data_IF_312169300554
#
_entry.id   IF_312169300554
#
_cell.length_a   1.000
_cell.length_b   1.000
_cell.length_c   1.000
_cell.angle_alpha   90.00
_cell.angle_beta   90.00
_cell.angle_gamma   90.00
#
_symmetry.space_group_name_H-M   'P 1'
#
loop_
_entity.id
_entity.type
_entity.pdbx_description
1 polymer ?
#
# COMPACT_ATOMS: atom_id res chain seq x y z
N UNK A 1 -37.85 10.83 19.60
CA UNK A 1 -36.55 10.67 19.47
C UNK A 1 -35.64 9.90 18.40
N UNK A 2 -35.50 10.74 17.35
CA UNK A 2 -34.78 10.40 16.26
C UNK A 2 -33.37 10.04 16.46
N UNK A 3 -33.00 9.07 16.36
CA UNK A 3 -31.54 8.69 16.44
C UNK A 3 -31.18 8.94 14.89
N UNK A 4 -29.95 9.87 14.70
CA UNK A 4 -29.28 10.44 13.78
C UNK A 4 -28.03 9.05 13.58
N UNK A 5 -28.25 8.15 12.29
CA UNK A 5 -27.62 7.21 12.24
C UNK A 5 -26.33 8.45 11.69
N UNK A 6 -24.95 8.22 12.24
CA UNK A 6 -23.81 8.74 11.92
C UNK A 6 -23.27 7.77 11.01
N UNK A 7 -23.09 8.15 9.24
CA UNK A 7 -22.40 7.59 8.68
C UNK A 7 -20.94 7.76 8.60
N UNK A 8 -20.71 6.33 9.34
CA UNK A 8 -19.43 5.96 9.35
C UNK A 8 -18.72 5.79 8.03
N UNK A 9 -18.50 6.46 6.83
CA UNK A 9 -17.95 6.48 6.10
C UNK A 9 -16.78 4.99 5.83
N UNK A 10 -17.09 3.99 5.97
CA UNK A 10 -16.61 2.79 5.90
C UNK A 10 -15.50 2.64 4.76
N UNK A 11 -14.05 2.45 4.87
CA UNK A 11 -13.47 2.69 3.65
C UNK A 11 -13.84 1.23 3.23
N UNK A 12 -13.48 1.82 1.47
CA UNK A 12 -13.50 0.45 0.66
C UNK A 12 -12.60 -0.70 1.20
N UNK A 13 -13.55 -1.75 0.75
CA UNK A 13 -12.63 -3.34 1.11
C UNK A 13 -11.66 -3.57 0.31
N UNK A 14 -10.84 -3.65 0.81
CA UNK A 14 -9.28 -4.36 0.70
C UNK A 14 -9.71 -5.39 -0.46
N UNK A 15 -9.12 -5.27 -1.87
CA UNK A 15 -9.26 -5.88 -3.60
C UNK A 15 -8.11 -6.95 -2.84
N UNK A 16 -8.17 -8.12 -2.80
CA UNK A 16 -7.10 -9.57 -2.94
C UNK A 16 -6.55 -9.16 -4.35
N UNK A 17 -5.33 -9.12 -4.14
CA UNK A 17 -4.45 -9.22 -6.17
C UNK A 17 -2.86 -8.32 -5.43
N UNK A 18 -2.92 -8.03 -6.86
CA UNK A 18 -1.31 -7.55 -7.32
C UNK A 18 -1.50 -6.19 -6.96
N UNK A 19 -0.42 -5.22 -6.09
CA UNK A 19 -0.16 -4.03 -5.82
C UNK A 19 1.22 -3.34 -6.98
N UNK A 20 1.49 -2.82 -7.61
CA UNK A 20 2.66 -2.26 -8.40
C UNK A 20 3.19 -1.16 -7.38
N UNK A 21 3.91 -0.97 -7.51
CA UNK A 21 4.58 -0.06 -6.46
C UNK A 21 5.83 0.92 -7.17
N UNK A 22 5.85 2.29 -7.20
CA UNK A 22 6.81 3.04 -7.81
C UNK A 22 6.78 4.24 -6.98
N UNK A 23 7.95 4.37 -6.71
CA UNK A 23 8.73 6.12 -6.31
C UNK A 23 8.27 6.50 -7.56
N UNK A 24 8.30 8.07 -7.13
CA UNK A 24 8.59 9.30 -7.96
C UNK A 24 9.21 10.68 -7.52
N UNK A 25 10.53 10.72 -8.41
CA UNK A 25 11.81 11.73 -7.97
C UNK A 25 11.27 12.94 -8.73
N UNK A 26 11.15 14.10 -8.34
CA UNK A 26 11.33 15.55 -9.42
C UNK A 26 13.21 16.24 -9.50
N UNK A 27 13.32 15.41 -10.88
CA UNK A 27 14.69 15.75 -11.47
C UNK A 27 14.65 17.19 -12.01
N UNK A 28 14.76 18.14 -11.14
CA UNK A 28 15.16 20.09 -11.23
C UNK A 28 15.56 19.95 -12.08
N UNK A 29 16.81 19.49 -12.65
CA UNK A 29 17.51 19.83 -14.04
C UNK A 29 17.08 19.29 -15.35
N UNK A 30 15.86 18.66 -15.18
CA UNK A 30 15.13 18.43 -16.47
C UNK A 30 13.62 18.87 -16.42
N UNK A 31 13.39 19.58 -14.97
CA UNK A 31 12.14 19.40 -14.77
C UNK A 31 10.70 18.33 -15.13
N UNK A 32 11.31 17.79 -15.24
CA UNK A 32 10.21 16.43 -15.15
C UNK A 32 10.12 15.86 -13.56
N UNK A 33 9.32 14.84 -13.93
CA UNK A 33 9.17 13.64 -12.87
C UNK A 33 9.82 12.17 -13.59
N UNK A 34 10.70 11.73 -12.14
CA UNK A 34 11.35 10.27 -12.94
C UNK A 34 10.28 9.22 -11.65
N UNK A 35 9.91 8.39 -12.67
CA UNK A 35 9.24 7.31 -12.06
C UNK A 35 9.70 5.80 -11.56
N UNK A 36 10.47 5.48 -10.66
CA UNK A 36 11.06 4.10 -10.43
C UNK A 36 10.51 2.76 -9.63
N UNK A 37 10.67 2.42 -10.69
CA UNK A 37 9.77 0.84 -10.27
C UNK A 37 10.11 0.26 -9.07
N UNK A 38 9.66 -0.41 -8.10
CA UNK A 38 10.27 -0.87 -6.96
C UNK A 38 10.04 -2.73 -6.97
N UNK A 39 8.91 -2.82 -7.59
CA UNK A 39 8.25 -4.73 -7.83
C UNK A 39 6.68 -4.10 -7.25
N UNK A 40 6.54 -5.09 -6.63
CA UNK A 40 4.66 -5.31 -6.00
C UNK A 40 4.88 -5.74 -5.26
N UNK A 41 3.59 -5.73 -4.44
CA UNK A 41 3.61 -6.95 -3.56
C UNK A 41 1.63 -7.67 -3.46
N UNK A 42 1.89 -8.70 -3.64
CA UNK A 42 0.48 -9.71 -3.76
C UNK A 42 -0.06 -10.02 -2.20
N UNK A 43 -1.74 -9.16 -2.04
CA UNK A 43 -2.04 -9.92 -0.84
C UNK A 43 -3.31 -10.41 -0.96
N UNK A 44 -3.28 -11.73 -0.47
CA UNK A 44 -3.97 -12.86 0.03
C UNK A 44 -5.56 -12.87 0.82
N UNK A 45 -6.18 -13.73 0.70
CA UNK A 45 -7.83 -13.69 1.45
C UNK A 45 -7.24 -14.28 3.03
N UNK A 46 -6.20 -15.24 3.09
CA UNK A 46 -5.65 -15.65 4.41
C UNK A 46 -5.23 -14.74 5.27
N UNK A 47 -5.21 -13.46 4.71
CA UNK A 47 -3.85 -12.52 5.30
C UNK A 47 -2.24 -12.74 5.25
N UNK A 48 -1.74 -13.51 3.93
CA UNK A 48 -0.36 -13.60 3.86
C UNK A 48 -0.46 -12.59 2.61
N UNK A 49 0.95 -11.78 2.84
CA UNK A 49 1.18 -11.19 1.38
C UNK A 49 3.31 -11.79 0.69
N UNK A 50 3.02 -11.40 -0.37
CA UNK A 50 4.37 -11.52 -1.37
C UNK A 50 4.51 -10.74 -1.41
N UNK A 51 6.05 -9.83 -1.55
CA UNK A 51 6.57 -9.14 -2.51
C UNK A 51 7.60 -9.50 -2.99
N UNK A 52 7.54 -9.35 -4.25
CA UNK A 52 7.79 -9.27 -5.68
C UNK A 52 8.71 -8.24 -6.42
N UNK A 53 9.59 -7.60 -5.49
CA UNK A 53 10.57 -6.94 -6.04
C UNK A 53 12.36 -7.46 -5.94
N UNK A 54 12.31 -9.09 -5.71
CA UNK A 54 13.71 -9.85 -5.98
C UNK A 54 13.72 -10.53 -6.17
N UNK A 55 14.57 -11.44 -6.98
CA UNK A 55 14.68 -12.78 -7.39
C UNK A 55 13.80 -13.73 -6.60
N UNK A 56 13.98 -13.74 -5.44
CA UNK A 56 13.26 -14.76 -4.41
C UNK A 56 11.89 -14.22 -3.43
N UNK A 57 10.84 -13.94 -3.58
CA UNK A 57 10.15 -13.47 -3.65
C UNK A 57 9.92 -13.34 -1.65
N UNK A 58 9.65 -12.07 -0.87
CA UNK A 58 9.74 -11.80 0.41
C UNK A 58 8.49 -12.30 1.12
N UNK A 59 8.29 -13.41 2.27
CA UNK A 59 7.02 -12.96 2.59
C UNK A 59 6.66 -13.03 3.81
N UNK A 60 5.18 -12.70 4.03
CA UNK A 60 4.96 -12.10 5.57
C UNK A 60 3.37 -12.13 6.01
N UNK A 61 2.88 -11.46 6.58
CA UNK A 61 1.66 -11.15 7.04
C UNK A 61 0.88 -9.53 6.79
N UNK A 62 -0.16 -9.51 6.36
CA UNK A 62 -0.67 -8.40 6.89
C UNK A 62 -1.93 -8.31 7.90
N UNK A 63 -2.68 -7.30 7.87
CA UNK A 63 -4.05 -6.85 8.92
C UNK A 63 -4.29 -5.74 7.89
N UNK A 64 -5.35 -5.69 7.58
CA UNK A 64 -6.58 -4.70 7.18
C UNK A 64 -7.60 -3.97 8.32
N UNK A 65 -7.16 -2.55 8.46
CA UNK A 65 -8.20 -1.83 9.18
C UNK A 65 -9.37 -1.38 8.68
N UNK A 66 -10.25 -1.92 8.60
CA UNK A 66 -11.80 -1.78 7.68
C UNK A 66 -12.42 -0.28 8.40
N UNK A 67 -12.00 0.00 9.42
CA UNK A 67 -12.61 1.58 9.74
C UNK A 67 -11.73 2.82 9.25
N UNK A 68 -10.15 2.59 8.82
CA UNK A 68 -9.61 3.67 8.13
C UNK A 68 -9.06 3.12 6.69
N UNK A 69 -9.04 1.86 6.23
CA UNK A 69 -8.49 1.36 5.11
C UNK A 69 -7.45 1.22 5.04
N UNK A 70 -6.51 1.20 5.36
CA UNK A 70 -5.12 1.33 5.92
C UNK A 70 -4.39 -0.87 5.97
N UNK A 71 -3.40 -0.53 5.67
CA UNK A 71 -2.81 -2.04 5.15
C UNK A 71 -1.34 -2.05 6.01
N UNK A 72 -1.33 -2.78 7.80
CA UNK A 72 -0.33 -2.82 8.54
C UNK A 72 0.62 -4.48 7.77
N UNK A 73 1.56 -4.23 7.46
CA UNK A 73 2.46 -5.30 7.36
C UNK A 73 3.64 -5.99 8.38
N UNK A 74 3.61 -7.26 8.93
CA UNK A 74 4.60 -7.91 9.77
C UNK A 74 5.29 -8.93 8.96
N UNK A 75 6.43 -8.97 9.34
CA UNK A 75 7.36 -10.12 8.50
C UNK A 75 7.46 -9.70 6.76
N UNK A 76 8.89 -10.34 7.11
CA UNK A 76 9.15 -10.01 5.57
C UNK A 76 9.88 -8.84 4.95
N UNK A 77 9.99 -8.66 3.89
CA UNK A 77 10.61 -7.11 3.36
C UNK A 77 10.04 -5.93 3.76
N UNK A 78 8.51 -5.70 3.65
CA UNK A 78 7.74 -4.64 4.21
C UNK A 78 7.41 -4.84 5.91
N UNK A 79 8.16 -5.42 6.39
CA UNK A 79 8.02 -5.50 8.02
C UNK A 79 7.92 -4.33 8.85
N UNK A 80 7.36 -3.68 9.67
CA UNK A 80 6.41 -2.49 10.28
C UNK A 80 6.04 -1.67 9.07
N UNK A 81 5.43 -1.88 8.08
CA UNK A 81 5.56 -1.23 6.81
C UNK A 81 3.82 -0.74 7.05
N UNK A 82 3.39 0.18 6.62
CA UNK A 82 2.02 0.56 6.65
C UNK A 82 1.29 1.38 5.18
N UNK A 83 0.69 0.61 4.51
CA UNK A 83 0.01 1.14 3.27
C UNK A 83 -1.16 1.79 3.80
N UNK A 84 -1.31 3.57 4.00
CA UNK A 84 -2.50 4.14 3.50
C UNK A 84 -2.93 4.82 2.61
N UNK A 85 -4.43 4.74 2.28
CA UNK A 85 -5.45 4.52 1.43
C UNK A 85 -5.27 6.00 0.68
N UNK A 86 -5.10 6.14 -0.56
CA UNK A 86 -5.43 7.41 -0.77
C UNK A 86 -6.45 8.01 -1.69
N UNK A 87 -6.93 8.93 -0.48
CA UNK A 87 -8.48 9.81 -0.96
C UNK A 87 -8.77 9.81 -2.03
N UNK A 88 -10.25 9.37 -2.86
CA UNK A 88 -10.38 9.89 -4.11
C UNK A 88 -10.07 8.56 -4.84
N UNK A 89 -8.70 7.53 -4.87
CA UNK A 89 -8.74 6.45 -5.48
C UNK A 89 -8.76 5.06 -4.80
N UNK A 90 -9.98 4.45 -5.08
CA UNK A 90 -10.18 3.22 -4.60
C UNK A 90 -8.67 1.98 -5.26
N UNK A 91 -7.97 1.26 -4.43
CA UNK A 91 -7.00 0.50 -4.32
C UNK A 91 -5.95 1.24 -4.65
N UNK A 92 -5.70 2.22 -4.51
CA UNK A 92 -4.36 2.87 -4.25
C UNK A 92 -4.07 3.48 -2.63
N UNK A 93 -2.39 3.11 -2.76
CA UNK A 93 -1.77 2.97 -1.65
C UNK A 93 -0.69 4.19 -1.53
N UNK A 94 -0.58 4.46 -0.03
CA UNK A 94 0.82 5.39 0.03
C UNK A 94 1.33 4.18 0.92
N UNK A 95 2.44 3.46 0.43
CA UNK A 95 3.18 2.22 1.43
C UNK A 95 4.43 3.05 1.91
N UNK A 96 4.90 3.45 3.02
CA UNK A 96 5.86 3.78 3.71
C UNK A 96 6.80 2.85 4.47
N UNK A 97 7.36 2.01 4.48
CA UNK A 97 8.43 1.14 5.69
C UNK A 97 9.74 1.75 6.38
N UNK A 98 10.33 1.75 7.62
CA UNK A 98 11.04 1.81 7.90
C UNK A 98 12.42 1.26 6.78
N UNK A 99 12.39 0.26 6.14
CA UNK A 99 13.56 0.07 5.08
C UNK A 99 13.57 0.81 3.97
N UNK A 100 12.76 1.68 3.72
CA UNK A 100 12.67 2.16 2.47
C UNK A 100 13.45 3.83 2.43
N UNK A 101 14.34 3.50 1.39
CA UNK A 101 15.00 5.06 1.30
C UNK A 101 14.46 6.23 0.75
N UNK A 102 13.47 5.82 0.08
CA UNK A 102 13.05 7.43 -0.47
C UNK A 102 11.41 7.60 0.09
N UNK A 103 11.26 7.21 1.42
CA UNK A 103 10.27 7.24 2.20
C UNK A 103 9.12 6.53 2.01
N UNK A 104 8.57 6.56 0.74
CA UNK A 104 7.20 6.45 0.30
C UNK A 104 6.58 5.95 -1.08
N UNK A 105 6.49 5.48 -1.35
CA UNK A 105 6.05 4.38 -2.82
C UNK A 105 4.45 4.69 -3.05
N UNK A 106 4.08 5.05 -3.96
CA UNK A 106 2.79 4.88 -4.34
C UNK A 106 2.64 3.25 -4.93
N UNK A 107 1.35 2.56 -3.77
CA UNK A 107 1.41 0.99 -4.78
C UNK A 107 -0.48 0.98 -5.32
N UNK A 108 -0.33 0.53 -6.31
CA UNK A 108 -2.18 0.70 -7.08
C UNK A 108 -2.18 -0.88 -7.80
N UNK A 109 -3.31 -1.24 -7.42
CA UNK A 109 -3.91 -2.43 -7.98
C UNK A 109 -3.77 -2.37 -9.57
N UNK A 110 -2.86 -3.87 -9.99
CA UNK A 110 -3.01 -3.93 -11.07
C UNK A 110 -4.00 -4.95 -12.22
#
# INVERSE_FOLDING_TARGET
>A
MSCTFGAAAHAAPLTHGKYSCVSSKFKASSGTYEFIPHGSFTVSPDGAYSYLGFEKPSTGRFAFDAASGKISFTGGYLDKGEATPIKGDSNRFYLVTPTLPEHRWTCALK
#
